data_IF_048522771017
#
_entry.id   IF_048522771017
#
_cell.length_a   1.000
_cell.length_b   1.000
_cell.length_c   1.000
_cell.angle_alpha   90.00
_cell.angle_beta   90.00
_cell.angle_gamma   90.00
#
_symmetry.space_group_name_H-M   'P 1'
#
loop_
_entity.id
_entity.type
_entity.pdbx_description
1 polymer ?
#
# COMPACT_ATOMS: atom_id res chain seq x y z
N UNK A 1 -9.56 8.33 24.35
CA UNK A 1 -10.03 9.45 24.07
C UNK A 1 -11.70 9.31 24.36
N UNK A 2 -12.09 10.14 25.18
CA UNK A 2 -13.91 9.75 25.51
C UNK A 2 -14.49 11.29 25.11
N UNK A 3 -15.68 11.19 24.76
CA UNK A 3 -16.74 12.28 24.61
C UNK A 3 -17.15 12.91 26.07
N UNK A 4 -16.30 14.11 26.41
CA UNK A 4 -17.21 14.91 27.82
C UNK A 4 -18.25 15.30 27.14
N UNK A 5 -18.39 15.75 26.30
CA UNK A 5 -19.88 16.34 25.86
C UNK A 5 -20.18 16.26 24.31
N UNK A 6 -21.28 15.90 23.67
CA UNK A 6 -21.17 15.60 22.49
C UNK A 6 -22.82 16.73 21.76
N UNK A 7 -22.40 17.47 21.09
CA UNK A 7 -23.73 18.26 20.31
C UNK A 7 -23.32 19.08 19.11
N UNK A 8 -24.38 18.52 18.37
CA UNK A 8 -24.11 19.07 16.48
C UNK A 8 -24.55 20.29 16.60
N UNK A 9 -25.30 20.94 17.67
CA UNK A 9 -25.51 22.25 18.24
C UNK A 9 -27.20 22.23 17.72
N UNK A 10 -28.00 23.21 17.07
CA UNK A 10 -29.19 23.73 16.64
C UNK A 10 -29.19 24.30 15.09
N UNK A 11 -28.47 24.01 14.56
CA UNK A 11 -28.37 24.76 13.04
C UNK A 11 -28.34 23.11 11.93
N UNK A 12 -29.58 23.06 11.54
CA UNK A 12 -30.15 21.97 11.19
C UNK A 12 -29.57 21.65 9.27
N UNK A 13 -28.60 21.31 8.87
CA UNK A 13 -28.39 21.00 7.28
C UNK A 13 -28.79 21.44 6.35
N UNK A 14 -28.79 22.10 5.06
CA UNK A 14 -29.58 22.66 4.48
C UNK A 14 -29.10 21.72 3.35
N UNK A 15 -30.05 20.94 2.32
CA UNK A 15 -29.81 20.38 1.20
C UNK A 15 -30.22 21.62 0.19
N UNK A 16 -29.34 21.46 -1.00
CA UNK A 16 -29.11 22.94 -1.91
C UNK A 16 -29.25 21.75 -2.99
N UNK A 17 -29.66 20.68 -3.57
CA UNK A 17 -29.69 20.20 -4.37
C UNK A 17 -30.17 18.41 -4.35
N UNK A 18 -30.82 18.01 -5.51
CA UNK A 18 -31.37 16.72 -5.15
C UNK A 18 -31.11 16.08 -6.41
N UNK A 19 -30.45 15.02 -7.10
CA UNK A 19 -30.34 14.30 -8.07
C UNK A 19 -30.74 12.76 -8.01
N UNK A 20 -31.18 11.72 -8.93
CA UNK A 20 -31.49 10.41 -8.72
C UNK A 20 -30.96 9.95 -9.96
N UNK A 21 -29.77 9.38 -9.41
CA UNK A 21 -28.83 8.11 -10.28
C UNK A 21 -29.62 7.08 -10.99
N UNK A 22 -30.20 6.96 -12.09
CA UNK A 22 -31.07 6.47 -12.96
C UNK A 22 -29.99 4.57 -13.57
N UNK A 23 -29.05 4.79 -13.57
CA UNK A 23 -28.27 4.20 -13.90
C UNK A 23 -27.60 3.07 -12.49
N UNK A 24 -28.17 3.69 -11.13
CA UNK A 24 -27.82 2.63 -10.08
C UNK A 24 -28.42 2.25 -9.59
N UNK A 25 -29.96 2.96 -9.92
CA UNK A 25 -31.21 2.32 -8.96
C UNK A 25 -31.25 1.11 -9.61
N UNK A 26 -31.52 0.79 -10.71
CA UNK A 26 -32.18 -0.52 -11.60
C UNK A 26 -33.35 -0.32 -11.20
N UNK A 27 -33.76 -2.15 -11.14
CA UNK A 27 -35.05 -2.59 -11.15
C UNK A 27 -35.86 -2.71 -9.75
N UNK A 28 -34.54 -3.03 -8.18
CA UNK A 28 -35.08 -2.58 -7.40
C UNK A 28 -35.08 -2.04 -5.90
N UNK A 29 -34.51 -0.84 -6.97
CA UNK A 29 -34.07 0.19 -5.94
C UNK A 29 -34.02 1.57 -6.17
N UNK A 30 -34.06 2.73 -5.47
CA UNK A 30 -34.17 4.32 -5.99
C UNK A 30 -32.71 4.77 -5.16
N UNK A 31 -31.55 5.35 -5.84
CA UNK A 31 -30.69 5.91 -6.41
C UNK A 31 -30.62 7.38 -5.61
N UNK A 32 -30.28 8.09 -4.72
CA UNK A 32 -30.84 9.55 -4.40
C UNK A 32 -29.46 10.30 -3.75
N UNK A 33 -28.33 11.38 -4.73
CA UNK A 33 -27.77 11.93 -4.68
C UNK A 33 -28.34 13.58 -3.86
N UNK A 34 -28.08 13.95 -2.63
CA UNK A 34 -28.39 14.94 -2.09
C UNK A 34 -27.42 15.77 -1.70
N UNK A 35 -27.12 17.30 -2.16
CA UNK A 35 -26.01 18.49 -2.32
C UNK A 35 -26.29 19.14 -0.81
N UNK A 36 -25.37 18.66 0.64
CA UNK A 36 -25.88 18.93 1.55
C UNK A 36 -24.41 20.40 1.60
N UNK A 37 -25.39 21.54 2.18
CA UNK A 37 -24.59 22.43 2.90
C UNK A 37 -24.63 22.25 4.77
N UNK A 38 -24.03 22.80 5.25
CA UNK A 38 -23.97 22.73 6.85
C UNK A 38 -23.06 23.40 7.43
N UNK A 39 -23.82 24.96 8.06
CA UNK A 39 -22.42 25.88 9.16
C UNK A 39 -23.14 25.04 10.20
N UNK A 40 -22.64 24.30 11.01
CA UNK A 40 -22.62 23.92 12.12
C UNK A 40 -22.43 24.60 13.15
N UNK A 41 -23.04 24.39 14.63
CA UNK A 41 -22.73 25.41 15.74
C UNK A 41 -22.29 24.53 16.77
N UNK A 42 -21.78 23.60 16.37
CA UNK A 42 -21.15 22.13 17.80
C UNK A 42 -20.79 22.38 19.00
N UNK A 43 -20.79 21.65 19.61
CA UNK A 43 -19.94 21.81 20.88
C UNK A 43 -18.77 20.60 21.18
N UNK A 44 -18.68 20.38 20.73
CA UNK A 44 -17.89 18.47 21.29
C UNK A 44 -16.92 18.87 21.99
N UNK A 45 -16.64 17.98 22.73
CA UNK A 45 -15.79 18.21 24.14
C UNK A 45 -15.13 16.93 24.20
N UNK A 46 -13.72 16.86 23.74
CA UNK A 46 -12.94 14.86 23.62
C UNK A 46 -12.10 15.57 24.44
N UNK A 47 -11.64 14.45 26.04
CA UNK A 47 -11.19 14.13 26.66
C UNK A 47 -10.11 13.67 25.99
N UNK A 48 -8.84 14.33 26.20
CA UNK A 48 -7.74 13.25 25.07
C UNK A 48 -6.55 13.28 26.65
N UNK A 49 -5.98 12.33 27.45
CA UNK A 49 -5.11 11.95 28.27
C UNK A 49 -3.95 11.59 27.26
N UNK A 50 -2.87 12.25 27.96
CA UNK A 50 -1.56 12.22 26.52
C UNK A 50 -0.71 11.14 27.58
N UNK A 51 0.45 10.28 26.69
CA UNK A 51 0.94 9.92 27.21
C UNK A 51 1.89 10.22 28.24
N UNK A 52 2.52 11.32 28.62
CA UNK A 52 2.70 11.79 29.84
C UNK A 52 1.78 12.27 31.10
N UNK A 53 0.59 11.83 30.58
CA UNK A 53 -0.51 12.25 31.78
C UNK A 53 -1.41 13.28 32.21
N UNK A 54 -0.93 14.25 30.97
CA UNK A 54 -2.07 15.16 31.29
C UNK A 54 -2.76 15.48 30.63
N UNK A 55 -4.16 15.24 31.20
CA UNK A 55 -5.64 15.61 30.56
C UNK A 55 -5.94 16.85 29.81
N UNK A 56 -5.88 17.22 28.12
CA UNK A 56 -6.12 17.78 27.52
C UNK A 56 -7.67 18.13 27.20
N UNK A 57 -8.99 19.05 27.21
CA UNK A 57 -9.76 18.40 26.93
C UNK A 57 -10.33 19.50 26.07
N UNK A 58 -10.46 19.42 24.42
CA UNK A 58 -10.15 19.64 23.27
C UNK A 58 -11.39 20.09 22.97
N UNK A 59 -12.05 21.04 22.50
CA UNK A 59 -13.27 21.58 22.14
C UNK A 59 -13.40 21.70 20.43
N UNK A 60 -14.20 20.77 19.13
CA UNK A 60 -14.49 21.09 18.18
C UNK A 60 -15.67 22.03 18.05
N UNK A 61 -15.49 23.28 17.29
CA UNK A 61 -16.59 23.75 17.35
C UNK A 61 -16.58 24.36 15.56
N UNK A 62 -18.02 24.78 15.53
CA UNK A 62 -18.00 26.09 13.94
C UNK A 62 -17.35 25.07 12.85
N UNK A 63 -18.26 23.42 13.03
CA UNK A 63 -18.37 22.75 11.91
C UNK A 63 -19.24 23.00 10.52
N UNK A 64 -18.00 24.08 9.57
CA UNK A 64 -18.56 24.06 8.53
C UNK A 64 -18.45 22.62 7.58
N UNK A 65 -18.98 22.11 6.73
CA UNK A 65 -19.31 21.11 5.74
C UNK A 65 -19.93 21.07 4.32
N UNK A 66 -19.37 21.20 3.16
CA UNK A 66 -20.26 20.92 2.19
C UNK A 66 -19.58 19.46 1.32
N UNK A 67 -20.42 18.63 0.99
CA UNK A 67 -20.74 17.70 0.23
C UNK A 67 -21.83 16.68 -0.81
N UNK A 68 -21.60 15.55 -1.13
CA UNK A 68 -22.67 15.18 -1.82
C UNK A 68 -22.81 13.80 -0.99
N UNK A 69 -23.97 13.52 -0.17
CA UNK A 69 -24.85 12.47 0.39
C UNK A 69 -25.05 11.57 -0.92
N UNK A 70 -24.78 10.33 -0.63
CA UNK A 70 -25.78 9.77 -1.74
C UNK A 70 -26.74 8.93 -0.71
N UNK A 71 -27.91 8.33 -0.95
CA UNK A 71 -29.10 7.76 -0.52
C UNK A 71 -29.49 6.84 -1.34
N UNK A 72 -29.40 5.18 -0.70
CA UNK A 72 -29.81 4.50 -1.67
C UNK A 72 -31.25 3.19 -0.83
N UNK A 73 -32.53 3.46 -1.43
CA UNK A 73 -33.61 3.20 -0.95
C UNK A 73 -33.53 1.65 -1.52
N UNK A 74 -33.40 0.30 -1.07
CA UNK A 74 -33.55 -0.89 -1.46
C UNK A 74 -33.70 -1.78 -0.02
N UNK A 75 -34.27 -2.99 -0.49
CA UNK A 75 -35.01 -3.38 -1.60
C UNK A 75 -36.20 -2.18 -1.69
N UNK A 76 -36.79 -2.25 -2.99
CA UNK A 76 -38.28 -1.14 -3.27
C UNK A 76 -39.73 -2.65 -2.12
N UNK A 77 -40.29 -2.18 -1.53
CA UNK A 77 -41.86 -3.16 -1.03
C UNK A 77 -42.76 -2.31 -1.68
N UNK A 78 -43.64 -3.28 -0.96
CA UNK A 78 -45.04 -2.84 -1.72
C UNK A 78 -45.71 -2.82 -0.29
N UNK A 79 -45.18 -2.72 1.14
CA UNK A 79 -45.82 -1.78 1.93
C UNK A 79 -44.91 -0.47 2.58
N UNK A 80 -46.09 0.41 2.66
CA UNK A 80 -45.67 1.67 3.22
C UNK A 80 -44.13 1.66 4.28
N UNK A 81 -43.35 2.80 3.63
CA UNK A 81 -43.58 3.12 2.93
C UNK A 81 -42.73 3.19 1.56
N UNK A 82 -42.29 1.56 0.87
CA UNK A 82 -42.26 1.42 0.11
C UNK A 82 -40.94 0.75 -0.37
N UNK A 83 -40.24 0.71 1.14
CA UNK A 83 -38.76 0.24 0.87
C UNK A 83 -38.60 -0.48 2.20
N UNK A 84 -37.44 -0.96 2.32
CA UNK A 84 -36.95 -2.00 2.85
C UNK A 84 -36.21 -1.59 3.44
N UNK A 85 -34.84 -1.03 3.67
CA UNK A 85 -33.65 0.09 3.90
C UNK A 85 -33.51 1.01 2.91
N UNK A 86 -33.00 1.97 4.36
CA UNK A 86 -32.54 3.31 3.47
C UNK A 86 -30.77 2.76 4.02
N UNK A 87 -29.99 3.14 2.60
CA UNK A 87 -28.35 3.19 3.11
C UNK A 87 -27.76 4.78 2.70
N UNK A 88 -27.00 5.18 3.73
CA UNK A 88 -26.43 5.97 2.95
C UNK A 88 -24.71 6.23 3.07
N UNK A 89 -24.01 7.25 2.73
CA UNK A 89 -22.85 7.46 2.27
C UNK A 89 -22.14 8.42 1.83
N UNK A 90 -21.13 9.06 2.15
CA UNK A 90 -20.56 10.19 1.81
C UNK A 90 -19.97 10.09 0.56
N UNK A 91 -20.40 10.26 -0.81
CA UNK A 91 -20.05 9.92 -1.88
C UNK A 91 -18.39 11.16 -2.30
N UNK A 92 -18.87 12.02 -2.15
CA UNK A 92 -17.59 13.40 -2.55
C UNK A 92 -18.05 14.25 -1.21
N UNK A 93 -16.72 14.50 -0.60
CA UNK A 93 -16.57 15.47 0.26
C UNK A 93 -15.80 16.79 -0.23
N UNK A 94 -16.60 18.02 -0.57
CA UNK A 94 -16.19 18.55 -1.56
C UNK A 94 -15.15 20.24 -0.22
N UNK A 95 -15.55 20.14 0.56
CA UNK A 95 -15.14 21.09 2.17
C UNK A 95 -15.28 20.30 3.56
N UNK A 96 -14.39 20.56 4.71
CA UNK A 96 -14.75 20.22 5.63
C UNK A 96 -13.49 21.16 6.64
N UNK A 97 -14.34 22.13 6.98
CA UNK A 97 -13.72 22.80 8.39
C UNK A 97 -14.20 23.14 9.65
N UNK A 98 -13.53 23.00 10.71
CA UNK A 98 -13.82 23.15 11.93
C UNK A 98 -12.65 23.91 12.97
N UNK A 99 -13.27 24.51 14.12
CA UNK A 99 -12.32 25.39 14.86
C UNK A 99 -11.92 24.08 15.66
N UNK A 100 -10.73 24.11 16.26
CA UNK A 100 -10.13 23.44 17.43
C UNK A 100 -9.73 24.44 18.66
N UNK A 101 -10.03 24.42 20.10
CA UNK A 101 -9.87 25.11 21.23
C UNK A 101 -9.37 23.74 22.49
N UNK A 102 -8.31 24.40 22.98
CA UNK A 102 -8.18 23.50 24.27
C UNK A 102 -8.93 24.23 25.11
N UNK A 103 -9.83 23.73 26.32
CA UNK A 103 -10.27 24.35 27.13
C UNK A 103 -9.13 24.86 28.35
N UNK A 104 -9.38 25.63 28.58
CA UNK A 104 -8.24 26.49 29.58
C UNK A 104 -6.63 26.67 29.41
N UNK A 105 -6.61 26.77 28.01
CA UNK A 105 -5.47 26.96 27.28
C UNK A 105 -5.35 27.13 25.98
N UNK A 106 -4.14 27.72 25.28
CA UNK A 106 -4.01 27.85 23.76
C UNK A 106 -3.14 26.67 23.13
N UNK A 107 -4.14 25.99 22.16
CA UNK A 107 -4.08 25.03 21.34
C UNK A 107 -2.59 25.16 21.11
N UNK A 108 -2.14 26.07 20.32
CA UNK A 108 -0.55 26.54 19.66
C UNK A 108 0.51 26.55 20.92
N UNK A 109 0.14 25.54 22.31
CA UNK A 109 1.12 25.75 23.25
C UNK A 109 1.81 24.17 22.83
N UNK A 110 0.90 23.72 22.12
CA UNK A 110 1.72 22.18 21.79
C UNK A 110 1.57 21.71 20.33
N UNK A 111 2.68 21.86 19.80
CA UNK A 111 2.99 21.86 18.51
C UNK A 111 2.55 20.54 18.18
N UNK A 112 2.39 20.62 16.56
CA UNK A 112 1.75 19.29 16.31
C UNK A 112 -0.20 18.05 16.64
N UNK A 113 -0.44 19.15 18.13
CA UNK A 113 -1.57 18.78 18.39
C UNK A 113 -2.82 18.68 17.28
N UNK A 114 -2.93 19.78 16.62
CA UNK A 114 -3.96 20.65 16.19
C UNK A 114 -3.65 19.63 14.65
N UNK A 115 -2.77 19.58 14.20
CA UNK A 115 -2.30 18.50 12.65
C UNK A 115 -3.17 17.43 12.80
N UNK A 116 -2.62 16.40 14.39
CA UNK A 116 -2.90 15.36 14.41
C UNK A 116 -4.29 15.13 15.08
N UNK A 117 -5.05 15.63 15.07
CA UNK A 117 -6.71 16.03 15.51
C UNK A 117 -7.13 16.27 14.12
N UNK A 118 -7.04 17.14 13.35
CA UNK A 118 -7.69 17.20 12.37
C UNK A 118 -7.50 15.85 11.33
N UNK A 119 -6.10 15.31 11.13
CA UNK A 119 -5.78 14.46 10.36
C UNK A 119 -6.90 13.12 11.42
N UNK A 120 -6.81 12.93 12.36
CA UNK A 120 -7.54 11.77 13.26
C UNK A 120 -9.04 12.03 12.94
N UNK A 121 -9.32 13.40 12.51
CA UNK A 121 -11.04 14.00 12.16
C UNK A 121 -11.53 13.11 10.97
N UNK A 122 -10.44 13.91 9.57
CA UNK A 122 -10.47 13.19 8.65
C UNK A 122 -10.56 11.80 8.08
N UNK A 123 -9.41 11.42 8.81
CA UNK A 123 -9.73 9.72 8.68
C UNK A 123 -10.71 9.03 9.11
N UNK A 124 -11.06 9.13 10.39
CA UNK A 124 -12.03 8.97 10.90
C UNK A 124 -13.80 8.79 10.16
N UNK A 125 -13.51 10.36 9.14
CA UNK A 125 -14.83 10.35 8.18
C UNK A 125 -14.77 9.59 6.97
N UNK A 126 -13.83 9.91 6.19
CA UNK A 126 -13.25 8.64 5.16
C UNK A 126 -13.76 7.38 5.81
N UNK A 127 -13.12 6.85 6.73
CA UNK A 127 -13.43 5.77 7.12
C UNK A 127 -14.43 5.13 7.05
N UNK A 128 -15.63 5.85 8.38
CA UNK A 128 -16.62 5.67 8.79
C UNK A 128 -18.10 5.51 7.60
N UNK A 129 -18.16 6.83 6.98
CA UNK A 129 -19.19 7.25 6.11
C UNK A 129 -18.60 7.46 4.73
N UNK A 130 -17.29 7.34 4.02
CA UNK A 130 -17.37 7.72 2.70
C UNK A 130 -17.36 6.43 1.60
N UNK A 131 -17.75 6.46 0.88
CA UNK A 131 -18.10 5.61 -0.64
C UNK A 131 -17.10 5.19 -0.46
N UNK A 132 -16.51 3.50 -0.19
CA UNK A 132 -17.91 2.61 -0.74
C UNK A 132 -18.55 2.36 0.85
N UNK A 133 -18.39 3.19 2.02
CA UNK A 133 -19.23 2.28 3.14
C UNK A 133 -20.46 2.74 3.72
N UNK A 134 -21.07 1.97 4.14
CA UNK A 134 -22.28 2.33 3.64
C UNK A 134 -22.84 1.88 4.85
N UNK A 135 -23.79 3.46 5.65
CA UNK A 135 -24.37 3.02 6.69
C UNK A 135 -25.84 3.01 6.31
N UNK A 136 -26.76 1.60 7.33
CA UNK A 136 -28.16 0.88 6.91
C UNK A 136 -28.88 1.27 7.90
N UNK A 137 -29.96 1.72 7.87
CA UNK A 137 -30.84 1.59 8.56
C UNK A 137 -32.19 1.22 7.63
N UNK A 138 -32.15 -0.27 8.54
CA UNK A 138 -33.59 -0.78 8.39
C UNK A 138 -34.82 -0.13 8.57
N UNK A 139 -36.29 -0.18 7.83
CA UNK A 139 -37.22 0.38 7.69
C UNK A 139 -38.09 -0.12 7.72
N UNK A 140 -38.45 -1.65 7.19
CA UNK A 140 -39.55 -3.00 7.13
C UNK A 140 -38.52 -3.76 8.00
N UNK A 141 -39.05 -4.54 8.95
CA UNK A 141 -38.49 -5.71 9.21
C UNK A 141 -37.89 -6.83 8.04
N UNK A 142 -36.35 -7.28 8.04
CA UNK A 142 -35.65 -7.92 6.76
C UNK A 142 -34.91 -8.04 6.88
N UNK A 143 -33.79 -9.21 5.72
CA UNK A 143 -32.26 -8.89 6.17
C UNK A 143 -31.73 -8.08 4.88
N UNK A 144 -31.02 -7.22 5.28
CA UNK A 144 -29.94 -6.11 4.51
C UNK A 144 -29.00 -6.64 4.62
N UNK A 145 -28.22 -7.73 4.67
CA UNK A 145 -26.82 -8.09 4.51
C UNK A 145 -26.16 -7.77 3.27
N UNK A 146 -27.15 -7.74 2.54
CA UNK A 146 -26.59 -7.34 0.55
C UNK A 146 -26.08 -5.94 0.22
N UNK A 147 -26.35 -5.35 0.87
CA UNK A 147 -26.52 -4.07 1.13
C UNK A 147 -25.15 -3.16 1.60
N UNK A 148 -24.72 -4.45 2.49
CA UNK A 148 -23.18 -4.16 3.59
C UNK A 148 -22.26 -4.17 2.67
N UNK A 149 -21.14 -3.00 2.84
CA UNK A 149 -19.67 -3.73 2.59
C UNK A 149 -19.38 -4.28 2.76
N UNK A 150 -18.76 -5.91 1.98
CA UNK A 150 -18.39 -6.99 1.75
C UNK A 150 -17.20 -6.61 1.26
N UNK A 151 -16.11 -7.51 1.78
CA UNK A 151 -14.47 -7.93 1.23
C UNK A 151 -15.02 -8.37 -0.14
N UNK A 152 -14.39 -8.09 -1.34
CA UNK A 152 -14.48 -8.50 -2.39
C UNK A 152 -12.88 -9.39 -3.06
N UNK A 153 -11.87 -8.97 -2.36
CA UNK A 153 -10.45 -9.88 -2.63
C UNK A 153 -9.90 -8.93 -2.07
N UNK A 154 -8.42 -9.55 -2.00
CA UNK A 154 -7.11 -9.40 -1.43
C UNK A 154 -6.40 -8.52 -2.43
N UNK A 155 -5.81 -7.59 -2.02
CA UNK A 155 -4.39 -6.97 -2.17
C UNK A 155 -3.20 -7.53 -1.72
N UNK A 156 -2.90 -7.96 -2.22
CA UNK A 156 -0.24 -8.09 -2.23
C UNK A 156 0.00 -6.91 -2.51
N UNK A 157 0.81 -6.47 -1.52
CA UNK A 157 1.70 -5.16 -1.97
C UNK A 157 3.28 -5.90 -1.44
N UNK A 158 3.75 -5.76 -1.96
CA UNK A 158 5.14 -5.71 -1.57
C UNK A 158 6.17 -4.64 -2.36
N UNK A 159 6.07 -3.66 -0.78
CA UNK A 159 7.16 -2.47 -0.58
C UNK A 159 7.97 -2.56 -1.17
N UNK A 160 8.95 -2.54 -1.78
CA UNK A 160 10.10 -2.99 -2.68
C UNK A 160 12.00 -1.85 -2.46
N UNK A 161 11.06 -1.05 -2.53
CA UNK A 161 12.37 0.19 -2.22
C UNK A 161 12.06 2.03 -2.11
N UNK A 162 12.78 2.73 -1.64
CA UNK A 162 12.56 3.97 -2.00
C UNK A 162 13.58 4.67 -2.77
N UNK A 163 13.60 5.74 -3.60
CA UNK A 163 14.59 5.79 -4.68
C UNK A 163 14.75 7.54 -4.42
N UNK A 164 15.74 8.30 -4.42
CA UNK A 164 15.83 10.06 -4.43
C UNK A 164 14.70 10.98 -3.24
N UNK A 165 14.99 10.23 -2.35
CA UNK A 165 14.29 10.89 -0.75
C UNK A 165 14.53 11.75 -0.78
N UNK A 166 14.05 12.79 -0.20
CA UNK A 166 13.81 14.28 0.12
C UNK A 166 14.45 14.21 1.59
N UNK A 167 15.53 14.35 1.64
CA UNK A 167 16.33 14.34 2.88
C UNK A 167 15.88 16.09 3.56
N UNK A 168 15.09 15.17 5.36
CA UNK A 168 14.76 16.33 5.78
C UNK A 168 15.65 16.52 7.09
N UNK A 169 16.31 15.56 7.51
CA UNK A 169 17.30 16.07 8.64
C UNK A 169 18.24 17.02 8.08
N UNK A 170 18.71 18.05 9.26
CA UNK A 170 20.24 18.64 8.95
C UNK A 170 21.29 18.51 9.08
N UNK A 171 21.61 17.32 9.89
CA UNK A 171 22.45 16.49 10.25
C UNK A 171 21.95 14.82 10.05
N UNK A 172 22.84 14.53 8.71
CA UNK A 172 22.74 13.30 8.32
C UNK A 172 21.87 12.99 7.18
N UNK A 173 21.13 12.19 7.06
CA UNK A 173 19.77 11.59 5.88
C UNK A 173 18.71 11.20 6.51
N UNK A 174 17.84 11.58 6.52
CA UNK A 174 16.23 10.78 6.65
C UNK A 174 16.59 9.12 7.12
N UNK A 175 15.67 8.81 8.43
CA UNK A 175 15.52 7.61 8.41
C UNK A 175 14.37 6.84 7.59
N UNK A 176 13.66 6.59 6.38
CA UNK A 176 12.39 6.37 5.75
C UNK A 176 11.86 5.35 6.73
N UNK A 177 10.69 5.38 6.59
CA UNK A 177 9.60 4.13 6.79
C UNK A 177 8.45 4.44 6.07
N UNK A 178 7.85 3.56 5.71
CA UNK A 178 6.23 4.04 4.94
C UNK A 178 5.02 3.53 5.87
N UNK A 179 4.26 4.03 5.57
CA UNK A 179 2.57 3.36 5.69
C UNK A 179 1.39 3.66 5.02
N UNK A 180 0.72 2.20 5.20
CA UNK A 180 0.37 1.98 3.79
C UNK A 180 -1.29 1.57 3.78
N UNK A 181 -2.13 2.21 3.05
CA UNK A 181 -3.40 1.52 3.55
C UNK A 181 -4.50 1.74 2.50
N UNK A 182 -5.44 0.99 2.51
CA UNK A 182 -6.49 1.34 1.35
C UNK A 182 -7.66 1.86 2.31
N UNK A 183 -7.57 1.88 3.77
CA UNK A 183 -8.35 2.95 4.25
C UNK A 183 -8.12 3.55 5.53
N UNK A 184 -7.66 4.68 5.74
CA UNK A 184 -7.14 5.80 6.96
C UNK A 184 -7.32 5.13 8.09
N UNK A 185 -8.15 4.49 8.83
CA UNK A 185 -8.20 3.67 9.87
C UNK A 185 -7.00 2.63 10.35
N UNK A 186 -6.49 3.33 12.10
CA UNK A 186 -4.98 3.42 12.33
C UNK A 186 -5.01 2.05 12.44
N UNK A 187 -5.63 1.18 12.93
CA UNK A 187 -5.93 -0.74 13.14
C UNK A 187 -5.95 -1.46 11.64
N UNK A 188 -5.93 -0.66 10.46
CA UNK A 188 -6.07 -0.85 9.10
C UNK A 188 -4.63 -0.84 8.66
N UNK A 189 -4.55 0.35 8.79
CA UNK A 189 -2.80 0.99 8.85
C UNK A 189 -1.86 -0.22 8.69
N UNK A 190 -0.56 -0.22 7.34
CA UNK A 190 0.35 -0.95 7.91
C UNK A 190 1.67 -0.08 7.78
N UNK A 191 2.69 -0.21 8.56
CA UNK A 191 4.13 0.53 8.60
C UNK A 191 5.40 -0.62 8.89
N UNK A 192 6.19 -0.18 7.89
CA UNK A 192 7.70 -0.98 7.45
C UNK A 192 8.30 -0.67 8.60
N UNK A 193 9.20 -0.82 8.30
CA UNK A 193 10.92 -1.01 9.38
C UNK A 193 10.98 0.31 8.27
N UNK A 194 11.76 0.77 9.76
CA UNK A 194 12.81 2.46 9.53
C UNK A 194 14.05 1.97 9.29
N UNK A 195 14.62 2.35 7.97
CA UNK A 195 15.89 1.92 7.42
C UNK A 195 16.67 3.82 7.61
N UNK A 196 17.55 3.48 8.88
CA UNK A 196 18.60 4.26 8.88
C UNK A 196 19.36 4.85 8.10
N UNK A 197 19.55 6.07 8.22
CA UNK A 197 20.30 7.17 7.40
C UNK A 197 20.46 6.72 5.89
N UNK A 198 19.58 6.35 5.29
CA UNK A 198 19.26 6.40 3.64
C UNK A 198 18.53 6.38 3.06
N UNK A 199 18.17 7.81 1.77
CA UNK A 199 17.33 8.10 0.80
C UNK A 199 17.08 7.23 -0.62
N UNK A 200 17.73 6.26 -0.29
CA UNK A 200 17.54 4.64 -0.84
C UNK A 200 17.62 3.38 -0.30
N UNK A 201 16.10 3.31 0.31
CA UNK A 201 15.60 2.47 0.98
C UNK A 201 15.48 1.08 0.49
N UNK A 202 15.61 0.18 1.08
CA UNK A 202 15.51 -1.29 0.60
C UNK A 202 14.00 -2.02 1.30
N UNK A 203 13.58 -1.85 1.51
CA UNK A 203 12.50 -2.26 2.66
C UNK A 203 11.45 -4.20 2.25
N UNK A 204 12.02 -3.84 1.08
CA UNK A 204 11.08 -5.59 0.74
C UNK A 204 10.29 -6.10 1.73
N UNK A 205 8.98 -5.26 2.26
CA UNK A 205 8.58 -5.65 2.90
C UNK A 205 6.88 -6.16 2.46
N UNK A 206 6.16 -7.31 2.68
CA UNK A 206 4.97 -7.84 1.94
C UNK A 206 3.82 -7.41 2.77
N UNK A 207 2.87 -6.87 2.55
CA UNK A 207 1.29 -6.29 3.25
C UNK A 207 0.24 -7.16 2.64
N UNK A 208 -0.73 -7.23 3.34
CA UNK A 208 -2.04 -8.08 3.09
C UNK A 208 -2.89 -7.23 2.71
N UNK A 209 -3.85 -6.57 1.96
CA UNK A 209 -4.80 -5.63 2.58
C UNK A 209 -6.37 -6.12 2.09
N UNK A 210 -7.26 -6.06 2.51
CA UNK A 210 -8.87 -6.42 2.76
C UNK A 210 -8.91 -5.52 0.95
N UNK A 211 -9.87 -5.63 0.00
CA UNK A 211 -10.38 -4.96 -0.84
C UNK A 211 -11.61 -4.73 -0.39
N UNK A 212 -12.73 -4.10 -0.53
CA UNK A 212 -14.10 -3.98 -0.49
C UNK A 212 -14.38 -3.31 -1.81
N UNK A 213 -13.63 -2.47 -2.24
CA UNK A 213 -14.45 -1.96 -3.63
C UNK A 213 -13.25 -1.99 -4.33
N UNK A 214 -13.22 -2.45 -5.10
CA UNK A 214 -11.81 -2.40 -6.49
C UNK A 214 -12.19 -1.11 -7.37
N UNK A 215 -13.61 -0.93 -7.28
CA UNK A 215 -13.25 -0.05 -8.74
C UNK A 215 -13.54 1.54 -8.20
N UNK A 216 -13.23 1.75 -6.71
CA UNK A 216 -13.32 3.26 -5.69
C UNK A 216 -12.50 3.26 -5.06
N UNK A 217 -12.07 2.36 -4.44
CA UNK A 217 -10.89 2.10 -3.59
C UNK A 217 -9.17 2.33 -4.15
N UNK A 218 -8.19 3.19 -3.26
CA UNK A 218 -6.93 3.13 -3.72
C UNK A 218 -5.95 2.93 -2.36
N UNK A 219 -4.88 2.21 -3.02
CA UNK A 219 -3.87 1.98 -2.40
C UNK A 219 -3.20 3.61 -1.78
N UNK A 220 -2.96 3.89 -1.09
CA UNK A 220 -2.09 4.86 -0.42
C UNK A 220 -0.87 4.46 0.14
N UNK A 221 0.15 5.38 -0.47
CA UNK A 221 1.19 4.77 0.23
C UNK A 221 1.96 6.50 1.04
N UNK A 222 2.85 6.42 2.10
CA UNK A 222 2.67 7.73 2.88
C UNK A 222 4.34 7.05 3.45
N UNK A 223 5.59 7.92 2.96
CA UNK A 223 6.44 7.61 3.62
C UNK A 223 6.95 9.18 4.37
N UNK A 224 7.37 8.80 5.76
CA UNK A 224 7.88 9.43 6.90
C UNK A 224 9.64 9.50 6.89
N UNK A 225 10.03 10.80 7.52
CA UNK A 225 11.30 10.03 8.17
C UNK A 225 11.03 10.23 9.80
N UNK A 226 11.70 9.13 10.43
CA UNK A 226 11.88 8.68 11.94
C UNK A 226 12.69 10.03 12.69
N UNK A 227 11.84 11.02 13.34
CA UNK A 227 12.92 11.72 14.05
C UNK A 227 12.72 11.26 15.75
N UNK A 228 12.85 10.05 15.85
CA UNK A 228 12.83 9.30 17.13
C UNK A 228 12.30 9.54 18.11
N UNK A 229 12.52 10.78 18.84
CA UNK A 229 11.66 11.19 20.22
C UNK A 229 10.63 12.32 19.32
N UNK A 230 10.77 12.68 18.45
CA UNK A 230 10.07 13.76 18.10
C UNK A 230 8.75 13.04 17.17
N UNK A 231 7.55 13.98 16.21
CA UNK A 231 6.68 13.52 15.42
C UNK A 231 7.68 13.32 14.31
N UNK A 232 7.53 11.94 13.58
CA UNK A 232 7.92 11.67 12.00
C UNK A 232 7.35 12.64 11.32
N UNK A 233 7.88 13.46 10.39
CA UNK A 233 7.91 14.14 9.37
C UNK A 233 7.56 13.43 8.20
N UNK A 234 6.39 13.76 7.24
CA UNK A 234 6.24 13.15 5.90
C UNK A 234 7.23 13.63 5.04
N UNK A 235 7.88 13.01 4.36
CA UNK A 235 8.70 13.63 3.43
C UNK A 235 7.85 13.53 1.46
N UNK A 236 6.97 12.35 1.80
CA UNK A 236 5.68 13.04 0.40
C UNK A 236 4.90 11.42 0.89
N UNK A 237 4.13 11.23 -0.47
CA UNK A 237 2.70 10.35 -0.54
C UNK A 237 2.39 10.23 -1.93
N UNK A 238 1.90 9.15 -2.12
CA UNK A 238 1.41 8.73 -3.89
C UNK A 238 0.26 7.66 -3.42
N UNK A 239 -0.63 7.82 -4.45
CA UNK A 239 -2.14 6.55 -4.63
C UNK A 239 -2.09 5.82 -6.08
N UNK A 240 -2.31 4.72 -5.15
CA UNK A 240 -2.83 3.68 -6.71
C UNK A 240 -3.99 3.51 -6.71
N UNK A 241 -4.80 4.07 -7.88
CA UNK A 241 -6.30 3.61 -7.72
C UNK A 241 -6.10 1.64 -7.98
N UNK A 242 -6.97 0.88 -7.46
CA UNK A 242 -7.60 -0.28 -7.53
C UNK A 242 -7.96 -0.81 -8.97
N UNK A 243 -8.47 -0.23 -9.28
CA UNK A 243 -9.20 -0.11 -10.65
C UNK A 243 -8.54 0.12 -11.93
N UNK A 244 -7.27 0.09 -11.80
CA UNK A 244 -5.98 0.30 -12.36
C UNK A 244 -5.00 -1.31 -12.78
N UNK A 245 -5.84 -2.07 -11.61
CA UNK A 245 -4.90 -3.22 -11.71
C UNK A 245 -5.99 -4.63 -12.27
N UNK A 246 -4.93 -5.60 -13.43
CA UNK A 246 -5.38 -6.68 -13.72
C UNK A 246 -5.71 -7.46 -12.52
N UNK A 247 -6.49 -7.68 -12.70
CA UNK A 247 -6.79 -9.39 -11.57
C UNK A 247 -5.86 -10.14 -11.64
N UNK A 248 -5.46 -11.31 -11.14
CA UNK A 248 -4.12 -12.11 -10.92
C UNK A 248 -2.57 -12.05 -11.69
N UNK A 249 -2.61 -10.71 -12.16
CA UNK A 249 -1.33 -9.87 -12.84
C UNK A 249 -0.86 -9.36 -11.95
N UNK A 250 0.73 -9.07 -12.06
CA UNK A 250 1.36 -8.24 -10.77
C UNK A 250 1.77 -7.02 -11.70
N UNK A 251 1.33 -5.90 -11.01
CA UNK A 251 1.56 -4.12 -11.55
C UNK A 251 3.02 -4.12 -10.55
N UNK A 252 3.96 -3.76 -11.63
CA UNK A 252 5.23 -3.31 -10.98
C UNK A 252 5.23 -2.01 -11.15
N UNK A 253 5.61 -0.69 -9.61
CA UNK A 253 5.70 0.62 -10.74
C UNK A 253 5.73 1.42 -9.82
N UNK A 254 6.99 2.12 -10.46
CA UNK A 254 7.53 3.97 -9.30
C UNK A 254 6.45 4.45 -9.36
N UNK A 255 5.86 4.89 -8.31
CA UNK A 255 5.18 6.47 -8.27
C UNK A 255 6.04 7.29 -7.51
N UNK A 256 5.85 8.41 -7.92
CA UNK A 256 6.32 9.81 -8.09
C UNK A 256 5.56 10.59 -6.52
N UNK A 257 6.22 10.89 -5.29
CA UNK A 257 5.77 11.46 -4.24
C UNK A 257 5.72 12.92 -4.07
N UNK A 258 4.42 13.00 -3.80
CA UNK A 258 3.91 14.16 -3.90
C UNK A 258 3.47 14.76 -2.21
N UNK A 259 3.62 16.17 -2.06
CA UNK A 259 3.43 16.99 -0.89
C UNK A 259 2.24 16.25 -0.31
N UNK A 260 1.27 16.29 -0.93
CA UNK A 260 -0.39 16.43 -0.74
C UNK A 260 -0.94 15.64 -1.54
N UNK A 261 -2.46 15.26 -1.70
CA UNK A 261 -2.98 14.48 -2.70
C UNK A 261 -4.20 15.14 -3.42
N UNK A 262 -4.81 15.79 -2.43
CA UNK A 262 -5.83 16.48 -2.73
C UNK A 262 -5.04 18.17 -3.33
N UNK A 263 -3.75 19.11 -2.88
CA UNK A 263 -3.77 20.15 -3.30
C UNK A 263 -2.17 19.71 -4.20
N UNK A 264 -2.17 19.44 -5.64
CA UNK A 264 -0.53 19.45 -5.93
C UNK A 264 -0.30 20.17 -6.97
N UNK A 265 0.03 21.88 -5.41
CA UNK A 265 0.49 23.01 -6.63
C UNK A 265 2.48 22.74 -6.31
N UNK A 266 3.00 21.82 -5.65
CA UNK A 266 4.88 22.02 -5.79
C UNK A 266 5.28 21.01 -6.76
N UNK A 267 6.06 21.35 -7.58
CA UNK A 267 6.93 20.17 -8.74
C UNK A 267 8.12 20.12 -7.92
N UNK A 268 8.42 20.43 -6.09
CA UNK A 268 9.30 19.67 -5.99
C UNK A 268 9.67 18.29 -5.72
N UNK A 269 10.94 17.53 -6.41
CA UNK A 269 10.71 16.16 -5.92
C UNK A 269 11.35 15.53 -4.65
N UNK A 270 10.20 14.69 -4.10
CA UNK A 270 10.50 14.12 -3.06
C UNK A 270 10.80 12.98 -3.25
N UNK A 271 11.30 12.60 -4.54
CA UNK A 271 11.69 11.13 -4.48
C UNK A 271 10.54 10.14 -5.11
N UNK A 272 10.59 8.72 -5.64
CA UNK A 272 9.73 8.11 -5.95
C UNK A 272 9.79 6.82 -4.93
N UNK A 273 8.66 6.20 -5.08
CA UNK A 273 8.45 4.71 -4.01
C UNK A 273 8.10 3.48 -4.72
N UNK A 274 8.97 2.50 -5.19
CA UNK A 274 8.97 1.17 -6.04
C UNK A 274 7.70 0.26 -5.49
N UNK A 275 6.70 -0.12 -5.92
CA UNK A 275 5.59 -1.64 -5.74
C UNK A 275 6.00 -2.36 -6.52
N UNK A 276 5.48 -3.54 -6.11
CA UNK A 276 4.76 -4.70 -7.08
C UNK A 276 3.38 -4.79 -6.18
N UNK A 277 2.18 -5.07 -7.03
CA UNK A 277 0.56 -5.00 -6.83
C UNK A 277 0.07 -6.19 -7.40
N UNK A 278 -0.10 -7.30 -6.38
CA UNK A 278 -0.98 -8.46 -6.58
C UNK A 278 -2.46 -8.41 -6.21
N UNK A 279 -3.41 -7.72 -7.13
CA UNK A 279 -4.64 -8.21 -6.50
C UNK A 279 -5.64 -9.53 -7.27
N UNK A 280 -6.16 -9.80 -5.96
CA UNK A 280 -6.94 -11.04 -6.55
C UNK A 280 -8.33 -11.11 -5.47
N UNK A 281 -9.35 -11.07 -6.67
CA UNK A 281 -10.93 -11.08 -5.87
C UNK A 281 -11.12 -12.31 -5.91
N UNK A 282 -12.03 -12.38 -4.18
CA UNK A 282 -12.54 -13.52 -4.18
C UNK A 282 -13.32 -14.48 -5.14
N UNK A 283 -13.29 -15.63 -5.13
CA UNK A 283 -14.17 -16.49 -6.02
C UNK A 283 -13.07 -16.86 -7.04
N UNK A 284 -12.09 -16.54 -7.14
CA UNK A 284 -11.38 -16.55 -8.65
C UNK A 284 -9.76 -17.43 -8.04
N UNK A 285 -9.96 -17.70 -7.39
CA UNK A 285 -8.48 -18.78 -6.71
C UNK A 285 -8.50 -20.25 -7.29
N UNK A 286 -9.10 -20.57 -7.77
CA UNK A 286 -9.24 -21.36 -8.82
C UNK A 286 -8.28 -20.99 -10.25
N UNK A 287 -8.15 -19.39 -10.69
CA UNK A 287 -8.09 -18.93 -12.10
C UNK A 287 -6.33 -18.31 -11.78
N UNK A 288 -5.24 -18.24 -10.28
CA UNK A 288 -4.81 -17.95 -10.45
C UNK A 288 -3.69 -18.44 -9.56
N UNK A 289 -2.44 -18.33 -9.81
CA UNK A 289 -1.52 -18.62 -8.84
C UNK A 289 -1.04 -17.74 -8.21
N UNK A 290 -1.23 -17.49 -6.56
CA UNK A 290 -0.80 -16.58 -6.06
C UNK A 290 0.34 -16.91 -5.01
N UNK A 291 1.47 -16.51 -5.26
CA UNK A 291 3.00 -17.02 -4.61
C UNK A 291 2.56 -16.60 -3.11
N UNK A 292 2.21 -15.35 -3.06
CA UNK A 292 1.99 -15.05 -1.17
C UNK A 292 0.95 -16.35 -0.73
N UNK A 293 -0.18 -16.61 -0.94
CA UNK A 293 -0.81 -17.63 -0.77
C UNK A 293 -0.12 -18.66 0.22
N UNK A 294 -0.45 -19.00 1.63
CA UNK A 294 0.15 -19.94 2.45
C UNK A 294 -0.21 -21.41 1.53
N UNK A 295 -0.73 -21.90 0.59
CA UNK A 295 -0.94 -23.04 -0.09
C UNK A 295 -0.48 -23.04 -1.07
N UNK A 296 0.05 -21.91 -1.30
CA UNK A 296 0.94 -21.84 -2.63
C UNK A 296 1.91 -23.42 -3.47
N UNK A 297 2.51 -23.94 -1.93
CA UNK A 297 3.29 -25.22 -2.55
C UNK A 297 2.59 -26.58 -1.52
N UNK A 298 1.39 -26.11 -1.29
CA UNK A 298 0.59 -27.66 -0.29
C UNK A 298 0.44 -28.21 -1.26
N UNK A 299 0.76 -29.85 -1.22
CA UNK A 299 -0.04 -31.04 -1.77
C UNK A 299 -1.82 -30.96 -1.70
N UNK A 300 -2.28 -31.70 -2.52
CA UNK A 300 -3.93 -31.62 -2.37
C UNK A 300 -3.90 -32.71 -1.55
N UNK A 301 -3.31 -33.43 -0.72
CA UNK A 301 -3.21 -33.93 0.50
C UNK A 301 -2.97 -33.19 2.07
N UNK A 302 -2.28 -32.09 1.58
CA UNK A 302 -1.64 -31.23 2.57
C UNK A 302 -2.75 -30.26 2.82
N UNK A 303 -4.47 -29.76 1.70
CA UNK A 303 -4.98 -28.93 1.70
C UNK A 303 -5.96 -30.02 2.04
N UNK A 304 -6.35 -30.85 1.89
CA UNK A 304 -7.21 -31.68 2.69
C UNK A 304 -6.99 -32.03 4.63
N UNK A 305 -6.04 -32.28 4.61
CA UNK A 305 -5.58 -32.69 5.96
C UNK A 305 -5.61 -31.52 6.53
N UNK A 306 -5.50 -30.01 6.39
CA UNK A 306 -5.76 -28.98 6.85
C UNK A 306 -7.50 -28.54 6.82
N UNK A 307 -7.99 -28.63 6.22
CA UNK A 307 -9.40 -28.63 5.80
C UNK A 307 -10.26 -29.20 6.86
N UNK A 308 -9.55 -30.56 7.00
CA UNK A 308 -9.79 -31.81 8.61
C UNK A 308 -10.14 -31.13 9.33
N UNK A 309 -9.11 -30.31 9.89
CA UNK A 309 -8.63 -29.84 11.08
C UNK A 309 -9.44 -28.44 11.70
N UNK A 310 -10.44 -27.81 10.91
CA UNK A 310 -11.23 -27.10 11.02
C UNK A 310 -12.69 -27.46 10.74
N UNK A 311 -12.73 -28.41 10.92
CA UNK A 311 -14.35 -29.22 11.71
C UNK A 311 -13.84 -28.88 13.44
N UNK A 312 -14.90 -28.40 13.70
CA UNK A 312 -15.52 -28.00 15.15
C UNK A 312 -14.81 -27.07 16.15
N UNK A 313 -14.62 -25.24 15.60
CA UNK A 313 -14.06 -24.60 17.19
C UNK A 313 -15.00 -23.72 17.41
N UNK A 314 -15.65 -23.27 18.54
CA UNK A 314 -16.80 -22.12 18.98
C UNK A 314 -16.40 -21.08 18.45
N UNK A 315 -17.39 -20.08 18.13
CA UNK A 315 -16.90 -18.72 17.63
C UNK A 315 -16.56 -18.16 18.39
N UNK A 316 -16.15 -17.90 19.45
CA UNK A 316 -15.89 -17.39 20.79
C UNK A 316 -14.75 -17.17 21.19
N UNK A 317 -13.72 -18.07 20.59
CA UNK A 317 -12.46 -18.07 21.35
C UNK A 317 -11.33 -17.14 20.81
N UNK A 318 -11.11 -16.16 21.04
CA UNK A 318 -9.82 -14.54 20.99
C UNK A 318 -8.14 -15.26 20.83
N UNK A 319 -8.13 -16.12 20.10
CA UNK A 319 -7.02 -16.57 20.21
C UNK A 319 -6.91 -17.04 18.45
N UNK A 320 -5.91 -15.67 18.20
CA UNK A 320 -4.76 -15.50 16.54
C UNK A 320 -4.34 -16.77 17.21
N UNK A 321 -3.92 -17.51 16.12
CA UNK A 321 -3.51 -18.72 15.87
C UNK A 321 -2.06 -17.65 14.85
N UNK A 322 -1.11 -18.11 15.12
CA UNK A 322 0.14 -17.44 14.44
C UNK A 322 0.24 -17.61 12.96
N UNK A 323 0.05 -16.61 11.94
CA UNK A 323 0.04 -16.97 10.51
C UNK A 323 1.64 -17.18 9.90
N UNK A 324 1.51 -18.62 10.15
CA UNK A 324 2.64 -18.89 10.15
C UNK A 324 2.99 -18.52 8.26
N UNK A 325 4.83 -17.87 8.34
CA UNK A 325 5.11 -16.96 7.27
C UNK A 325 5.42 -18.09 6.11
N UNK A 326 4.90 -17.88 5.01
CA UNK A 326 4.74 -18.96 3.77
C UNK A 326 6.39 -19.22 3.26
N UNK A 327 7.12 -20.21 3.62
CA UNK A 327 8.19 -20.02 2.98
C UNK A 327 8.56 -20.91 1.64
N UNK A 328 8.94 -20.11 0.57
CA UNK A 328 8.87 -20.94 -0.81
C UNK A 328 10.39 -20.97 -1.43
N UNK A 329 10.66 -22.40 -1.54
CA UNK A 329 12.06 -22.38 -1.17
C UNK A 329 12.15 -22.85 -3.06
N UNK A 330 13.42 -22.81 -3.76
CA UNK A 330 13.88 -23.44 -4.95
C UNK A 330 15.10 -23.12 -5.44
N UNK A 331 15.15 -22.95 -6.57
CA UNK A 331 16.27 -22.79 -7.52
C UNK A 331 16.24 -21.69 -8.36
N UNK A 332 17.01 -20.66 -8.11
CA UNK A 332 16.87 -19.38 -9.12
C UNK A 332 18.05 -19.80 -10.02
N UNK A 333 17.53 -19.82 -10.97
CA UNK A 333 18.74 -19.57 -12.45
C UNK A 333 18.32 -18.59 -12.79
N UNK A 334 19.75 -17.73 -12.83
CA UNK A 334 20.04 -16.28 -13.44
C UNK A 334 20.92 -16.39 -14.83
N UNK A 335 20.35 -16.07 -16.00
CA UNK A 335 21.36 -15.98 -17.03
C UNK A 335 21.22 -14.32 -17.31
N UNK A 336 23.01 -14.19 -16.89
CA UNK A 336 23.32 -12.99 -17.64
C UNK A 336 23.56 -12.65 -19.20
N UNK A 337 22.68 -11.80 -20.07
CA UNK A 337 22.81 -12.18 -20.99
C UNK A 337 23.59 -10.98 -22.05
N UNK A 338 23.13 -9.84 -21.62
CA UNK A 338 23.91 -8.60 -22.27
C UNK A 338 23.80 -7.36 -21.46
N UNK A 339 24.26 -6.40 -21.68
CA UNK A 339 24.27 -5.07 -21.56
C UNK A 339 24.15 -4.40 -22.75
N UNK A 340 23.47 -3.24 -22.85
CA UNK A 340 23.57 -2.24 -23.70
C UNK A 340 23.50 -0.83 -23.45
N UNK A 341 24.10 -0.08 -23.96
CA UNK A 341 24.83 1.24 -23.99
C UNK A 341 25.17 1.70 -22.64
N UNK A 342 26.35 1.11 -21.84
CA UNK A 342 26.80 1.28 -20.46
C UNK A 342 27.72 2.36 -20.74
N UNK A 343 27.42 3.36 -19.94
CA UNK A 343 28.40 4.32 -19.61
C UNK A 343 30.29 4.24 -20.16
N UNK A 344 30.14 5.66 -20.91
CA UNK A 344 32.03 5.50 -20.91
C UNK A 344 32.87 5.52 -19.73
N UNK A 345 33.31 5.15 -19.03
CA UNK A 345 34.23 5.52 -17.75
C UNK A 345 35.74 5.40 -17.97
N UNK A 346 36.26 5.07 -19.15
CA UNK A 346 37.51 5.12 -19.28
C UNK A 346 37.66 6.76 -20.23
N UNK A 347 38.91 7.02 -19.92
CA UNK A 347 39.52 8.23 -20.83
C UNK A 347 38.91 7.49 -22.28
N UNK A 348 39.27 6.63 -22.70
CA UNK A 348 38.99 6.20 -23.89
C UNK A 348 38.06 5.05 -24.53
N UNK A 349 37.07 5.92 -23.78
CA UNK A 349 35.40 6.04 -24.05
C UNK A 349 35.17 4.22 -23.95
N UNK A 350 35.15 3.74 -23.73
CA UNK A 350 35.56 2.33 -23.57
C UNK A 350 34.98 1.70 -21.70
N UNK A 351 34.93 0.61 -21.50
CA UNK A 351 34.48 -0.39 -20.50
C UNK A 351 35.23 -1.16 -20.43
N UNK A 352 35.44 -2.17 -19.31
CA UNK A 352 36.03 -3.58 -19.43
C UNK A 352 34.78 -3.86 -18.01
N UNK A 353 33.73 -4.36 -18.47
CA UNK A 353 32.40 -4.53 -18.13
C UNK A 353 32.35 -5.94 -17.30
N UNK A 354 32.13 -6.15 -16.10
CA UNK A 354 31.44 -7.44 -15.33
C UNK A 354 29.81 -7.37 -14.42
N UNK A 355 29.24 -8.15 -14.63
CA UNK A 355 27.91 -8.32 -13.52
C UNK A 355 28.64 -8.90 -12.48
N UNK A 356 27.95 -8.38 -11.25
CA UNK A 356 27.75 -9.15 -9.29
C UNK A 356 26.59 -9.12 -9.68
N UNK A 357 26.30 -10.59 -9.26
CA UNK A 357 24.60 -10.95 -9.21
C UNK A 357 24.77 -10.92 -7.32
N UNK A 358 24.22 -10.60 -6.11
CA UNK A 358 24.23 -11.01 -5.35
C UNK A 358 22.31 -11.17 -4.55
N UNK A 359 22.52 -12.12 -4.27
CA UNK A 359 21.31 -12.59 -3.09
C UNK A 359 21.12 -11.92 -1.98
N UNK A 360 20.03 -11.11 -2.34
CA UNK A 360 19.75 -9.80 -0.78
C UNK A 360 20.01 -10.48 0.60
N UNK A 361 19.16 -11.57 1.10
CA UNK A 361 19.09 -12.17 2.23
C UNK A 361 20.26 -13.05 2.47
N UNK A 362 20.80 -13.92 1.41
CA UNK A 362 21.75 -14.89 1.53
C UNK A 362 23.18 -14.71 1.41
N UNK A 363 23.15 -12.82 0.97
CA UNK A 363 24.73 -12.34 0.58
C UNK A 363 25.13 -12.96 -0.69
N UNK A 364 24.61 -14.10 -1.18
CA UNK A 364 25.37 -15.09 -2.19
C UNK A 364 25.87 -14.06 -2.82
N UNK A 365 27.13 -14.25 -3.85
CA UNK A 365 27.24 -13.50 -4.73
C UNK A 365 28.02 -14.24 -5.84
N UNK A 366 27.53 -14.11 -6.98
CA UNK A 366 28.18 -14.57 -8.38
C UNK A 366 28.80 -13.64 -9.88
N UNK A 367 29.84 -13.98 -10.38
CA UNK A 367 30.01 -13.12 -11.11
C UNK A 367 30.68 -13.31 -12.65
N UNK A 368 29.74 -12.60 -13.46
CA UNK A 368 30.56 -13.21 -15.03
C UNK A 368 32.10 -12.93 -14.77
N UNK A 369 32.50 -12.92 -16.41
CA UNK A 369 33.83 -12.82 -16.93
C UNK A 369 33.78 -11.37 -17.01
N UNK A 370 35.08 -11.11 -17.34
CA UNK A 370 35.23 -9.73 -17.41
C UNK A 370 35.37 -9.75 -19.18
N UNK A 371 34.35 -8.61 -19.49
CA UNK A 371 34.40 -8.52 -21.33
C UNK A 371 35.53 -6.91 -21.61
N UNK A 372 36.69 -6.84 -21.83
CA UNK A 372 37.53 -5.60 -22.51
C UNK A 372 36.89 -4.78 -23.68
N UNK A 373 36.88 -3.46 -22.81
CA UNK A 373 36.58 -2.34 -24.20
C UNK A 373 34.91 -2.71 -25.07
N UNK A 374 34.07 -2.58 -24.46
CA UNK A 374 32.97 -2.81 -24.46
C UNK A 374 31.67 -2.47 -23.57
N UNK A 375 31.35 -1.59 -24.89
CA UNK A 375 29.67 -0.77 -23.52
C UNK A 375 28.65 -1.79 -24.01
N UNK A 376 28.69 -2.84 -25.19
CA UNK A 376 27.15 -3.67 -25.44
C UNK A 376 27.64 -5.00 -25.27
N UNK A 377 28.19 -5.61 -23.89
CA UNK A 377 28.67 -6.37 -23.92
C UNK A 377 27.85 -7.83 -23.64
N UNK A 378 28.02 -9.19 -24.28
CA UNK A 378 27.35 -10.12 -24.13
C UNK A 378 27.93 -11.14 -23.34
N UNK A 379 27.61 -11.38 -22.32
CA UNK A 379 28.02 -12.40 -21.67
C UNK A 379 27.37 -14.20 -21.96
N UNK A 380 26.42 -14.21 -21.73
CA UNK A 380 25.10 -15.59 -22.06
C UNK A 380 26.10 -16.46 -20.91
N UNK A 381 25.93 -16.26 -19.38
CA UNK A 381 26.53 -16.81 -18.51
C UNK A 381 25.43 -17.21 -17.57
N UNK A 382 25.19 -18.19 -17.04
CA UNK A 382 23.79 -18.37 -16.14
C UNK A 382 24.89 -19.08 -14.59
N UNK A 383 24.06 -18.91 -13.78
CA UNK A 383 24.54 -19.28 -12.06
C UNK A 383 22.96 -19.63 -11.56
N UNK A 384 23.01 -20.07 -10.45
CA UNK A 384 22.39 -20.93 -9.96
C UNK A 384 22.15 -20.62 -8.34
N UNK A 385 21.38 -20.35 -7.80
CA UNK A 385 21.07 -20.29 -6.58
C UNK A 385 19.91 -20.44 -5.62
N UNK A 386 20.34 -21.11 -4.33
CA UNK A 386 19.64 -22.11 -4.01
C UNK A 386 18.75 -20.65 -2.59
N UNK A 387 17.66 -20.14 -2.99
CA UNK A 387 16.95 -19.81 -2.08
C UNK A 387 15.93 -20.29 -1.18
N UNK A 388 15.70 -20.30 -0.08
CA UNK A 388 15.49 -20.33 1.02
C UNK A 388 14.33 -19.69 1.33
N UNK A 389 13.64 -18.61 0.54
CA UNK A 389 12.14 -17.71 1.00
C UNK A 389 12.20 -16.66 -0.06
N UNK A 390 11.82 -17.24 -1.09
CA UNK A 390 11.87 -16.26 -2.61
C UNK A 390 10.85 -15.02 -2.48
N UNK A 391 10.13 -15.07 -1.95
CA UNK A 391 9.00 -14.18 -1.57
C UNK A 391 9.65 -12.75 -0.81
N UNK A 392 10.64 -13.09 0.05
CA UNK A 392 10.94 -12.11 0.83
C UNK A 392 12.67 -12.15 0.84
N UNK A 393 13.04 -12.50 -0.72
CA UNK A 393 14.67 -12.46 -1.03
C UNK A 393 14.50 -11.50 -2.31
N UNK A 394 15.61 -10.90 -2.21
CA UNK A 394 16.16 -10.41 -4.16
C UNK A 394 16.99 -10.30 -4.82
N UNK A 395 17.17 -10.15 -6.00
CA UNK A 395 18.11 -10.37 -6.83
C UNK A 395 18.85 -8.76 -7.14
N UNK A 396 20.16 -8.81 -6.57
CA UNK A 396 20.76 -7.78 -6.71
C UNK A 396 22.04 -7.96 -7.92
N UNK A 397 21.70 -7.37 -9.60
CA UNK A 397 22.49 -7.24 -10.11
C UNK A 397 23.19 -5.90 -10.42
N UNK A 398 24.43 -5.80 -10.04
CA UNK A 398 25.66 -4.83 -10.42
C UNK A 398 26.60 -4.93 -11.06
N UNK A 399 26.57 -3.34 -12.38
CA UNK A 399 27.68 -3.75 -13.20
C UNK A 399 28.69 -2.46 -12.64
N UNK A 400 30.16 -3.49 -13.09
CA UNK A 400 31.50 -2.95 -12.72
C UNK A 400 32.25 -2.79 -13.53
N UNK A 401 33.26 -2.17 -13.57
CA UNK A 401 34.31 -1.54 -14.71
C UNK A 401 35.43 -2.12 -14.18
N UNK A 402 35.98 -3.14 -14.58
CA UNK A 402 37.44 -3.53 -14.24
C UNK A 402 38.72 -2.58 -14.22
N UNK A 403 38.84 -1.74 -13.92
CA UNK A 403 40.23 -1.40 -14.18
C UNK A 403 41.67 -1.24 -13.23
N UNK A 404 42.45 -1.27 -14.38
CA UNK A 404 43.90 -1.15 -13.28
C UNK A 404 44.27 -0.60 -11.79
N UNK A 405 43.69 -0.02 -11.69
CA UNK A 405 43.63 1.56 -10.40
C UNK A 405 42.21 1.33 -9.90
N UNK A 406 41.52 0.90 -10.13
CA UNK A 406 40.00 0.55 -9.19
C UNK A 406 38.93 -0.28 -9.79
N UNK A 407 38.02 -0.40 -8.92
CA UNK A 407 36.57 -1.04 -9.80
C UNK A 407 35.23 -0.29 -9.36
N UNK A 408 35.05 0.68 -10.66
CA UNK A 408 33.93 1.66 -10.48
C UNK A 408 32.92 1.15 -11.15
N UNK A 409 31.56 1.48 -10.17
CA UNK A 409 30.30 0.63 -9.93
C UNK A 409 29.95 1.16 -10.73
N UNK A 410 29.22 0.88 -12.27
CA UNK A 410 28.90 1.76 -12.98
C UNK A 410 27.24 1.89 -13.24
N UNK A 411 26.77 1.03 -12.07
CA UNK A 411 25.51 0.84 -11.74
C UNK A 411 24.47 -0.02 -11.14
N UNK A 412 23.56 -0.67 -11.11
CA UNK A 412 22.48 -1.62 -10.21
C UNK A 412 20.99 -1.46 -10.99
N UNK A 413 20.53 -3.10 -11.19
CA UNK A 413 19.39 -3.26 -11.01
C UNK A 413 19.03 -4.18 -9.66
N UNK A 414 17.42 -3.85 -9.25
CA UNK A 414 17.28 -4.82 -7.96
C UNK A 414 15.90 -5.22 -8.30
N UNK A 415 15.82 -6.66 -8.12
CA UNK A 415 14.95 -7.55 -8.76
C UNK A 415 13.87 -8.25 -7.79
N UNK A 416 12.85 -8.13 -7.28
CA UNK A 416 12.12 -9.02 -6.83
C UNK A 416 12.14 -10.46 -7.35
N UNK A 417 11.52 -11.50 -6.80
CA UNK A 417 11.58 -12.64 -6.98
C UNK A 417 9.92 -13.25 -7.66
N UNK A 418 9.54 -12.52 -7.07
CA UNK A 418 7.72 -12.21 -7.02
C UNK A 418 7.60 -12.85 -8.25
N UNK A 419 7.97 -12.10 -9.86
CA UNK A 419 7.39 -12.29 -11.28
C UNK A 419 7.52 -13.48 -11.91
N UNK A 420 9.02 -13.93 -11.62
CA UNK A 420 9.49 -15.09 -12.12
C UNK A 420 9.06 -16.73 -11.05
N UNK A 421 8.60 -15.84 -10.01
CA UNK A 421 7.79 -17.68 -8.96
C UNK A 421 6.72 -17.33 -9.68
N UNK A 422 5.35 -16.78 -10.61
CA UNK A 422 4.46 -16.85 -11.22
C UNK A 422 4.61 -16.71 -12.58
N UNK A 423 5.53 -16.83 -13.07
CA UNK A 423 5.78 -16.74 -14.62
C UNK A 423 6.52 -18.70 -15.10
N UNK A 424 7.31 -18.62 -14.02
CA UNK A 424 8.01 -19.81 -13.79
C UNK A 424 9.60 -19.09 -14.53
N UNK A 425 9.44 -18.68 -15.77
CA UNK A 425 10.25 -18.22 -16.34
C UNK A 425 10.37 -16.56 -16.64
N UNK A 426 11.23 -15.79 -16.92
CA UNK A 426 11.14 -14.58 -17.86
C UNK A 426 12.37 -13.79 -18.32
N UNK A 427 12.14 -13.17 -19.92
CA UNK A 427 13.63 -12.27 -20.13
C UNK A 427 13.39 -10.96 -19.95
N UNK A 428 14.26 -10.01 -19.24
CA UNK A 428 13.81 -8.76 -19.33
C UNK A 428 15.01 -8.03 -19.45
N UNK A 429 15.07 -6.79 -19.42
CA UNK A 429 16.07 -5.67 -20.10
C UNK A 429 15.70 -4.57 -18.99
N UNK A 430 16.56 -5.09 -18.05
CA UNK A 430 16.73 -3.86 -16.51
C UNK A 430 17.37 -2.11 -16.96
N UNK A 431 17.00 -1.21 -16.64
CA UNK A 431 17.99 -0.24 -16.68
C UNK A 431 18.39 0.22 -15.19
N UNK A 432 19.60 0.25 -15.46
CA UNK A 432 21.00 0.93 -14.41
C UNK A 432 20.28 1.84 -13.73
N UNK A 433 19.92 1.51 -12.45
CA UNK A 433 20.35 3.01 -11.45
C UNK A 433 21.63 3.03 -11.43
N UNK A 434 21.73 4.33 -10.68
CA UNK A 434 23.10 4.95 -10.82
C UNK A 434 23.85 5.13 -11.70
N UNK A 435 23.70 4.66 -13.28
CA UNK A 435 24.58 5.01 -13.92
C UNK A 435 23.73 6.34 -15.20
N UNK A 436 24.15 7.00 -15.60
CA UNK A 436 24.44 7.93 -17.04
C UNK A 436 23.15 7.47 -17.75
N UNK A 437 23.44 5.67 -18.36
CA UNK A 437 22.97 4.98 -18.98
C UNK A 437 23.25 3.54 -18.99
N UNK A 438 22.54 3.09 -19.57
CA UNK A 438 22.84 1.41 -20.07
C UNK A 438 21.58 0.65 -19.29
N UNK A 439 21.22 -0.49 -19.99
CA UNK A 439 20.42 -1.65 -19.41
C UNK A 439 21.35 -2.49 -19.53
N UNK A 440 20.46 -3.80 -18.70
CA UNK A 440 21.23 -5.39 -18.34
C UNK A 440 20.05 -5.89 -18.84
N UNK A 441 20.05 -6.78 -19.57
CA UNK A 441 19.35 -8.57 -20.04
C UNK A 441 19.70 -9.19 -19.53
N UNK A 442 18.78 -9.95 -18.61
CA UNK A 442 18.60 -11.01 -17.79
C UNK A 442 17.74 -12.04 -18.61
N UNK A 443 18.00 -13.41 -18.09
CA UNK A 443 16.69 -14.23 -17.41
C UNK A 443 16.83 -14.94 -16.70
N UNK A 444 15.38 -15.24 -15.78
CA UNK A 444 15.36 -15.81 -14.98
C UNK A 444 14.34 -16.96 -14.84
N UNK A 445 15.19 -17.65 -14.26
CA UNK A 445 14.35 -19.22 -14.18
C UNK A 445 14.05 -19.40 -12.67
N UNK A 446 12.63 -20.28 -11.98
CA UNK A 446 12.22 -20.56 -11.17
C UNK A 446 12.13 -21.90 -10.85
N UNK A 447 12.88 -22.68 -10.41
CA UNK A 447 12.69 -24.01 -10.08
C UNK A 447 12.09 -24.47 -8.32
N UNK A 448 10.68 -25.11 -7.92
CA UNK A 448 10.81 -24.82 -6.89
C UNK A 448 11.31 -26.27 -6.42
N UNK A 449 11.71 -26.08 -5.06
CA UNK A 449 12.11 -27.30 -4.59
C UNK A 449 11.05 -27.68 -3.48
N UNK A 450 10.29 -28.96 -3.93
CA UNK A 450 9.30 -29.91 -3.01
C UNK A 450 10.08 -30.34 -2.09
N UNK A 451 9.98 -29.45 -0.91
CA UNK A 451 10.46 -30.92 0.45
C UNK A 451 9.17 -31.47 0.83
N UNK A 452 9.41 -33.51 0.15
CA UNK A 452 8.90 -34.37 0.89
C UNK A 452 9.48 -34.52 2.03
N UNK A 453 8.75 -34.71 3.35
CA UNK A 453 9.05 -34.97 4.76
C UNK A 453 9.19 -36.36 5.05
N UNK A 454 10.31 -36.26 5.17
CA UNK A 454 10.39 -38.11 5.30
C UNK A 454 9.99 -38.54 6.78
N UNK A 455 8.89 -39.40 6.87
CA UNK A 455 8.08 -39.56 8.10
C UNK A 455 8.59 -39.77 8.85
#
# INVERSE_FOLDING_TARGET
MKFSKLTLGTVAPQFTGVCIIEEESGDKGITMELEMQWDGNPNIVLDINTRVGVALPIQVKNIGFTGVFRLIFKPLAEDFPGFGAVSYSLREKKKLDFTLKVVGGQISAIPGLSDAIEETIKDAIEDSITWPVRKIVSILPGDYSDLELKPVGTLDVKLVQGKDLTNKDIVGKSDPFAVLFIRPLRSRMKTSKTISNQLNPIWNEHFEFVVEDASTQHLTVRVFDDEGVQAAELIGCALVALKDLEPGKVKDVWLKLVKDLEIQRDNKNRGQVHLELLYCPYGTESSFKNPFNPDFQMTTLEKAIRSGTDGTGDPNSGRTSPKKNVIVRGVLSVTVIAAENLPATDLNGKADPYVVLIMKKSEKKAKTRVLTKNLNPVWNQTFEFVVEDAIHDMLIAEVWDHDTFGKDKMGRCIMTLTRVLLEGEFQDSFPLDGAKSGKLLLHLQWTPQLKFRDS
#
